data_IF_770041006155
#
_entry.id   IF_770041006155
#
_cell.length_a   1.000
_cell.length_b   1.000
_cell.length_c   1.000
_cell.angle_alpha   90.00
_cell.angle_beta   90.00
_cell.angle_gamma   90.00
#
_symmetry.space_group_name_H-M   'P 1'
#
loop_
_entity.id
_entity.type
_entity.pdbx_description
1 polymer ?
#
# COMPACT_ATOMS: atom_id res chain seq x y z
N UNK A 1 -12.42 37.31 6.74
CA UNK A 1 -12.47 35.88 5.88
C UNK A 1 -11.04 35.49 6.91
N UNK A 2 -11.44 34.10 7.30
CA UNK A 2 -10.27 33.76 8.18
C UNK A 2 -9.14 33.00 7.52
N UNK A 3 -7.95 33.45 7.70
CA UNK A 3 -6.62 32.98 6.89
C UNK A 3 -6.63 31.50 6.91
N UNK A 4 -6.60 31.27 6.25
CA UNK A 4 -6.58 29.40 6.48
C UNK A 4 -5.44 28.74 5.90
N UNK A 5 -4.12 29.35 6.41
CA UNK A 5 -2.89 29.15 6.08
C UNK A 5 -2.45 27.84 6.39
N UNK A 6 -2.32 26.97 5.41
CA UNK A 6 -1.64 25.45 5.78
C UNK A 6 0.33 25.44 5.46
N UNK A 7 0.95 24.90 6.16
CA UNK A 7 2.09 24.88 5.82
C UNK A 7 2.55 24.14 5.01
N UNK A 8 1.65 22.82 4.63
CA UNK A 8 2.08 21.74 3.87
C UNK A 8 0.47 21.19 3.40
N UNK A 9 0.35 21.32 2.33
CA UNK A 9 -0.88 20.49 1.46
C UNK A 9 -0.33 19.17 0.68
N UNK A 10 -1.62 18.18 1.06
CA UNK A 10 -0.80 16.43 0.46
C UNK A 10 -2.26 16.58 -0.27
N UNK A 11 -1.88 15.96 -1.36
CA UNK A 11 -2.96 15.51 -2.83
C UNK A 11 -2.81 14.29 -2.38
N UNK A 12 -4.20 13.66 -2.42
CA UNK A 12 -4.38 12.00 -2.44
C UNK A 12 -4.13 11.32 -0.79
N UNK A 13 -4.84 10.53 0.00
CA UNK A 13 -4.26 9.70 0.78
C UNK A 13 -3.47 8.43 0.44
N UNK A 14 -3.66 8.09 -0.35
CA UNK A 14 -2.48 6.67 -1.32
C UNK A 14 -1.59 6.35 0.00
N UNK A 15 -1.03 5.22 -0.84
CA UNK A 15 0.61 4.92 0.07
C UNK A 15 1.08 6.09 0.31
N UNK A 16 1.56 7.24 -0.56
CA UNK A 16 3.05 8.28 -0.40
C UNK A 16 2.45 9.20 0.43
N UNK A 17 0.71 9.49 -0.05
CA UNK A 17 0.22 10.61 0.63
C UNK A 17 -0.06 10.60 2.12
N UNK A 18 -0.56 8.84 2.32
CA UNK A 18 -1.32 8.76 3.76
C UNK A 18 0.37 8.51 4.61
N UNK A 19 1.33 7.99 3.68
CA UNK A 19 2.27 7.91 4.73
C UNK A 19 3.05 9.36 5.02
N UNK A 20 3.46 10.20 4.16
CA UNK A 20 3.58 11.47 4.27
C UNK A 20 2.71 12.17 5.00
N UNK A 21 1.79 12.41 5.27
CA UNK A 21 1.27 12.81 6.23
C UNK A 21 1.23 11.98 7.76
N UNK A 22 1.45 11.00 7.90
CA UNK A 22 1.61 10.21 9.27
C UNK A 22 2.64 10.61 9.62
N UNK A 23 3.93 10.63 8.90
CA UNK A 23 5.74 11.25 9.69
C UNK A 23 5.87 12.32 9.34
N UNK A 24 5.01 13.52 8.90
CA UNK A 24 4.53 15.08 9.41
C UNK A 24 3.55 15.36 10.46
N UNK A 25 3.07 14.97 10.93
CA UNK A 25 1.75 14.69 11.94
C UNK A 25 2.63 15.56 13.16
N UNK A 26 3.77 15.01 13.82
CA UNK A 26 4.33 15.04 15.13
C UNK A 26 4.88 16.43 14.62
N UNK A 27 5.30 16.99 13.66
CA UNK A 27 6.22 18.09 13.40
C UNK A 27 5.58 19.53 13.65
N UNK A 28 4.68 19.65 14.22
CA UNK A 28 3.56 21.00 14.52
C UNK A 28 2.73 21.50 13.32
N UNK A 29 3.67 21.38 11.96
CA UNK A 29 3.34 21.84 10.63
C UNK A 29 1.45 21.77 10.58
N UNK A 30 0.59 23.15 10.07
CA UNK A 30 -0.63 22.85 9.79
C UNK A 30 -0.50 22.13 8.84
N UNK A 31 -1.28 20.92 8.47
CA UNK A 31 -1.27 19.90 7.54
C UNK A 31 -2.72 19.71 7.28
N UNK A 32 -2.77 20.17 5.71
CA UNK A 32 -4.04 19.83 5.09
C UNK A 32 -3.72 18.89 3.76
N UNK A 33 -4.81 17.67 4.29
CA UNK A 33 -4.52 16.31 3.36
C UNK A 33 -6.15 16.43 2.69
N UNK A 34 -5.91 16.36 1.26
CA UNK A 34 -7.49 16.17 -0.12
C UNK A 34 -7.06 15.17 -0.44
N UNK A 35 -8.36 14.23 -0.45
CA UNK A 35 -8.52 13.10 -0.70
C UNK A 35 -9.87 13.60 -1.83
N UNK A 36 -10.07 12.84 -2.87
CA UNK A 36 -11.18 12.86 -3.83
C UNK A 36 -12.13 12.34 -3.60
N UNK A 37 -12.35 10.80 -3.08
CA UNK A 37 -12.59 9.63 -2.43
C UNK A 37 -13.05 10.07 -1.11
N UNK A 38 -14.12 8.68 -0.87
CA UNK A 38 -14.70 8.75 0.32
C UNK A 38 -13.91 7.86 1.28
N UNK A 39 -14.36 7.48 2.74
CA UNK A 39 -13.64 6.09 3.57
C UNK A 39 -14.62 5.21 2.27
N UNK A 40 -13.64 4.13 2.53
CA UNK A 40 -14.44 2.88 1.85
C UNK A 40 -15.54 2.24 2.69
N UNK A 41 -16.60 2.09 2.34
CA UNK A 41 -17.94 1.09 3.11
C UNK A 41 -17.53 -0.28 3.45
N UNK A 42 -17.71 -0.05 4.63
CA UNK A 42 -17.29 -1.14 5.40
C UNK A 42 -18.86 -2.34 5.43
N UNK A 43 -19.13 -3.38 4.35
CA UNK A 43 -20.29 -3.98 4.41
C UNK A 43 -20.01 -5.24 3.45
N UNK A 44 -21.12 -6.00 3.48
CA UNK A 44 -20.84 -7.62 3.09
C UNK A 44 -20.76 -7.36 1.70
N UNK A 45 -20.36 -6.83 0.75
CA UNK A 45 -20.54 -6.72 -0.33
C UNK A 45 -19.01 -6.37 -0.60
N UNK A 46 -18.31 -6.16 -0.03
CA UNK A 46 -16.84 -6.32 0.07
C UNK A 46 -16.30 -7.18 -0.10
N UNK A 47 -16.87 -8.48 0.49
CA UNK A 47 -16.26 -10.08 0.43
C UNK A 47 -17.56 -10.63 -0.84
N UNK A 48 -17.77 -10.52 -1.55
CA UNK A 48 -18.86 -10.71 -2.60
C UNK A 48 -17.94 -10.63 -3.91
N UNK A 49 -17.86 -11.75 -4.81
CA UNK A 49 -16.86 -12.05 -5.89
C UNK A 49 -17.81 -11.27 -6.87
N UNK A 50 -19.16 -10.77 -6.86
CA UNK A 50 -20.00 -10.54 -8.36
C UNK A 50 -19.86 -9.22 -8.09
N UNK A 51 -20.11 -8.78 -6.93
CA UNK A 51 -20.26 -7.04 -6.23
C UNK A 51 -18.74 -6.50 -6.89
N UNK A 52 -17.33 -7.23 -6.34
CA UNK A 52 -16.04 -6.73 -6.13
C UNK A 52 -15.93 -7.00 -8.19
N UNK A 53 -15.82 -7.88 -8.69
CA UNK A 53 -15.11 -8.22 -9.68
C UNK A 53 -15.77 -8.11 -10.97
N UNK A 54 -17.06 -8.18 -11.07
CA UNK A 54 -18.15 -8.16 -12.00
C UNK A 54 -18.85 -7.13 -12.63
N UNK A 55 -19.42 -6.25 -10.96
CA UNK A 55 -20.05 -5.03 -10.80
C UNK A 55 -19.26 -3.83 -10.57
N UNK A 56 -17.87 -4.26 -10.36
CA UNK A 56 -16.47 -2.93 -10.30
C UNK A 56 -16.61 -2.70 -9.22
N UNK A 57 -18.03 -2.54 -8.22
CA UNK A 57 -18.81 -2.08 -7.02
C UNK A 57 -17.72 -0.78 -6.86
N UNK A 58 -15.97 -1.12 -6.55
CA UNK A 58 -15.46 -0.16 -5.86
C UNK A 58 -14.33 0.51 -6.72
N UNK A 59 -13.95 0.33 -7.49
CA UNK A 59 -13.88 1.00 -8.77
C UNK A 59 -13.97 2.13 -9.56
N UNK A 60 -14.09 2.98 -10.13
CA UNK A 60 -13.92 4.60 -10.63
C UNK A 60 -14.62 3.96 -12.07
N UNK A 61 -15.89 4.47 -12.61
CA UNK A 61 -16.46 4.77 -13.55
C UNK A 61 -15.41 5.62 -14.25
N UNK A 62 -14.60 6.03 -14.40
CA UNK A 62 -14.05 7.28 -15.36
C UNK A 62 -13.03 6.28 -16.38
N UNK A 63 -13.25 6.60 -16.90
CA UNK A 63 -12.46 6.54 -19.06
C UNK A 63 -11.39 7.69 -18.85
N UNK A 64 -10.09 6.59 -18.60
CA UNK A 64 -8.85 7.40 -18.89
C UNK A 64 -8.66 6.86 -20.86
N UNK A 65 -7.46 7.93 -21.07
CA UNK A 65 -7.18 7.81 -22.87
C UNK A 65 -5.68 7.30 -22.54
N UNK A 66 -5.33 6.58 -23.20
CA UNK A 66 -3.96 5.94 -23.46
C UNK A 66 -3.37 6.79 -24.92
N UNK A 67 -2.25 7.01 -25.02
CA UNK A 67 -1.41 7.86 -26.14
C UNK A 67 -2.27 8.07 -27.22
N UNK A 68 -2.40 7.09 -27.67
CA UNK A 68 -3.64 6.58 -29.11
C UNK A 68 -4.90 6.97 -29.14
N UNK A 69 -5.57 7.59 -28.20
CA UNK A 69 -6.56 7.64 -27.88
C UNK A 69 -7.92 6.89 -27.45
N UNK A 70 -7.42 6.01 -27.15
CA UNK A 70 -8.12 4.37 -26.86
C UNK A 70 -9.05 4.87 -25.53
N UNK A 71 -9.66 4.21 -25.12
CA UNK A 71 -10.72 4.50 -23.92
C UNK A 71 -9.82 3.15 -23.02
N UNK A 72 -9.48 3.65 -21.50
CA UNK A 72 -8.60 2.63 -21.10
C UNK A 72 -9.49 3.03 -19.73
N UNK A 73 -9.96 1.56 -19.05
CA UNK A 73 -10.21 1.69 -17.26
C UNK A 73 -9.74 1.50 -16.46
N UNK A 74 -8.94 2.52 -15.72
CA UNK A 74 -7.84 2.13 -15.03
C UNK A 74 -7.61 1.49 -13.81
N UNK A 75 -8.77 0.92 -13.52
CA UNK A 75 -8.69 -0.37 -12.51
C UNK A 75 -8.49 0.34 -10.97
N UNK A 76 -9.08 1.76 -11.06
CA UNK A 76 -8.76 2.10 -9.57
C UNK A 76 -9.66 2.71 -8.53
N UNK A 77 -9.90 2.97 -7.33
CA UNK A 77 -11.05 3.65 -6.54
C UNK A 77 -10.54 4.74 -5.90
N UNK A 78 -11.36 5.55 -5.79
CA UNK A 78 -10.51 6.74 -5.16
C UNK A 78 -11.33 6.69 -3.37
N UNK A 79 -10.35 6.28 -2.84
CA UNK A 79 -10.93 6.01 -0.91
C UNK A 79 -9.60 6.64 -0.23
N UNK A 80 -10.05 7.00 0.98
CA UNK A 80 -8.98 7.46 1.66
C UNK A 80 -8.33 6.08 2.38
N UNK A 81 -6.87 6.10 1.61
CA UNK A 81 -6.24 5.06 1.78
C UNK A 81 -5.72 4.56 0.45
N UNK A 82 -6.29 4.86 -0.75
CA UNK A 82 -6.38 5.07 -2.06
C UNK A 82 -6.31 3.15 -2.66
N UNK A 83 -5.40 3.03 -3.17
CA UNK A 83 -5.79 1.19 -3.92
C UNK A 83 -5.02 0.52 -2.53
N UNK A 84 -4.17 0.56 -1.74
CA UNK A 84 -4.33 -0.04 -0.63
C UNK A 84 -5.07 -0.65 -0.09
N UNK A 85 -6.09 0.07 -0.29
CA UNK A 85 -7.56 -1.04 0.26
C UNK A 85 -7.95 -1.79 -0.43
N UNK A 86 -7.57 -2.52 -1.64
CA UNK A 86 -8.02 -3.42 -2.41
C UNK A 86 -6.82 -4.15 -2.64
N UNK A 87 -5.28 -4.01 -2.18
CA UNK A 87 -3.98 -4.61 -2.79
C UNK A 87 -4.14 -5.89 -1.69
N UNK A 88 -3.21 -6.87 -2.50
CA UNK A 88 -3.18 -8.21 -1.91
C UNK A 88 -1.87 -8.21 -0.42
N UNK A 89 -1.75 -7.15 -0.04
CA UNK A 89 -0.82 -7.41 1.58
C UNK A 89 0.40 -7.47 0.71
N UNK A 90 0.46 -7.62 -0.45
CA UNK A 90 2.33 -7.79 -0.70
C UNK A 90 2.76 -6.31 -0.92
N UNK A 91 4.07 -6.63 0.48
CA UNK A 91 5.08 -5.39 0.00
C UNK A 91 6.47 -5.49 0.10
N UNK A 92 7.09 -5.64 -1.06
CA UNK A 92 7.98 -5.81 -1.47
C UNK A 92 9.12 -4.29 -1.43
N UNK A 93 10.24 -4.49 -0.86
CA UNK A 93 11.56 -3.85 -1.33
C UNK A 93 11.64 -4.28 -3.12
N UNK A 94 12.06 -3.19 -3.60
CA UNK A 94 12.34 -2.75 -5.05
C UNK A 94 13.87 -3.59 -4.99
N UNK A 95 13.99 -4.10 -5.87
CA UNK A 95 16.06 -4.86 -6.08
C UNK A 95 17.02 -3.45 -6.71
N UNK A 96 17.90 -3.62 -6.15
CA UNK A 96 18.64 -2.78 -6.22
C UNK A 96 19.10 -2.19 -7.75
N UNK A 97 18.84 -3.83 -8.73
CA UNK A 97 18.96 -3.24 -9.78
C UNK A 97 17.51 -2.70 -10.97
N UNK A 98 16.29 -2.33 -9.89
CA UNK A 98 15.56 -1.47 -10.36
C UNK A 98 15.62 -0.28 -10.29
N UNK A 99 16.23 0.41 -10.10
CA UNK A 99 17.01 1.49 -9.99
C UNK A 99 17.91 1.92 -11.00
N UNK A 100 18.65 1.11 -11.67
CA UNK A 100 19.31 1.10 -12.76
C UNK A 100 18.82 1.31 -14.21
N UNK A 101 19.42 1.60 -15.48
CA UNK A 101 18.62 1.63 -16.49
C UNK A 101 18.39 0.03 -17.21
N UNK A 102 17.08 0.16 -17.44
CA UNK A 102 16.62 -1.70 -17.66
C UNK A 102 16.14 -1.43 -19.08
N UNK A 103 16.56 -2.17 -19.59
CA UNK A 103 16.51 -2.64 -21.37
C UNK A 103 15.33 -3.79 -21.19
N UNK A 104 14.32 -3.22 -21.96
CA UNK A 104 13.15 -4.58 -21.86
C UNK A 104 12.51 -4.38 -23.27
N UNK A 105 11.58 -5.19 -22.99
CA UNK A 105 10.86 -6.03 -24.68
C UNK A 105 10.26 -4.22 -24.80
N UNK A 106 9.24 -3.91 -24.28
CA UNK A 106 8.77 -2.82 -24.60
C UNK A 106 9.60 -0.94 -24.45
N UNK A 107 10.81 -0.91 -23.92
CA UNK A 107 11.36 -0.06 -24.43
C UNK A 107 12.74 -0.21 -23.44
N UNK A 108 12.75 1.03 -22.38
CA UNK A 108 14.02 1.61 -21.57
C UNK A 108 13.38 2.24 -20.41
N UNK A 109 13.46 1.77 -19.04
CA UNK A 109 13.25 2.29 -17.73
C UNK A 109 14.62 3.29 -17.32
N UNK A 110 14.24 4.29 -17.26
CA UNK A 110 15.54 5.60 -17.00
C UNK A 110 16.73 4.86 -15.93
N UNK A 111 17.50 5.13 -15.34
CA UNK A 111 18.02 5.27 -14.27
C UNK A 111 17.42 6.22 -13.14
N UNK A 112 17.83 5.35 -12.01
CA UNK A 112 17.27 6.53 -11.23
C UNK A 112 18.44 7.67 -10.47
N UNK A 113 17.72 8.91 -9.83
CA UNK A 113 18.76 9.61 -9.43
C UNK A 113 19.50 9.10 -8.50
N UNK A 114 18.52 8.57 -7.26
CA UNK A 114 18.78 7.94 -5.93
C UNK A 114 19.38 6.02 -6.39
N UNK A 115 19.92 5.58 -5.62
CA UNK A 115 20.08 4.03 -5.45
C UNK A 115 19.41 3.10 -4.10
N UNK A 116 19.35 2.07 -4.13
CA UNK A 116 18.58 1.20 -3.18
C UNK A 116 19.00 2.04 -1.78
N UNK A 117 19.78 1.71 -1.87
CA UNK A 117 20.84 2.24 -0.12
C UNK A 117 20.14 3.76 -0.18
N UNK A 118 19.95 4.68 -0.49
CA UNK A 118 19.53 5.48 -0.33
C UNK A 118 18.01 5.79 0.46
N UNK A 119 17.48 4.71 0.15
CA UNK A 119 15.86 4.36 0.09
C UNK A 119 16.07 3.15 1.38
N UNK A 120 17.12 2.19 1.52
CA UNK A 120 16.77 0.99 2.67
C UNK A 120 16.52 1.50 3.84
N UNK A 121 16.76 2.61 4.26
CA UNK A 121 16.29 3.54 5.87
C UNK A 121 14.75 3.39 5.79
N UNK A 122 14.41 4.05 4.66
CA UNK A 122 12.79 4.32 4.61
C UNK A 122 12.01 2.89 4.19
N UNK A 123 12.58 2.09 3.59
CA UNK A 123 12.22 0.86 3.16
C UNK A 123 12.07 0.21 5.02
N UNK A 124 12.80 0.11 5.55
CA UNK A 124 12.91 -0.61 6.85
C UNK A 124 12.04 0.04 7.60
N UNK A 125 11.53 1.20 7.97
CA UNK A 125 10.61 2.23 8.35
C UNK A 125 9.39 1.93 8.02
N UNK A 126 8.96 1.59 6.70
CA UNK A 126 7.67 1.54 5.82
C UNK A 126 7.47 0.03 6.36
N UNK A 127 8.36 -1.02 6.25
CA UNK A 127 7.99 -2.43 6.76
C UNK A 127 7.41 -2.26 8.29
N UNK A 128 7.94 -1.61 9.15
CA UNK A 128 7.57 -1.29 10.78
C UNK A 128 5.89 -0.67 10.68
N UNK A 129 5.71 0.47 9.65
CA UNK A 129 4.43 0.97 9.67
C UNK A 129 3.47 0.29 9.03
N UNK A 130 3.61 -0.45 8.40
CA UNK A 130 2.91 -1.56 7.51
C UNK A 130 2.73 -2.96 7.97
N UNK A 131 3.45 -3.17 9.18
CA UNK A 131 3.33 -4.63 10.20
C UNK A 131 3.55 -5.69 9.47
N UNK A 132 5.11 -5.63 8.05
CA UNK A 132 5.07 -6.53 7.61
C UNK A 132 5.73 -7.62 8.00
N UNK A 133 5.32 -8.93 7.45
CA UNK A 133 5.55 -9.98 7.80
C UNK A 133 6.35 -10.86 7.14
N UNK A 134 7.59 -11.66 6.95
CA UNK A 134 8.46 -11.85 6.37
C UNK A 134 9.67 -13.04 6.88
N UNK A 135 10.71 -13.32 6.04
CA UNK A 135 12.00 -13.96 6.48
C UNK A 135 12.93 -13.65 5.66
N UNK A 136 14.01 -12.80 6.63
CA UNK A 136 15.08 -12.30 5.10
C UNK A 136 16.05 -13.41 4.77
N UNK A 137 16.52 -13.29 3.52
CA UNK A 137 17.56 -14.23 2.99
C UNK A 137 16.62 -15.41 2.37
N UNK A 138 15.38 -15.79 2.56
CA UNK A 138 14.64 -17.02 1.72
C UNK A 138 14.64 -16.19 0.16
N UNK A 139 14.59 -14.96 -0.54
CA UNK A 139 13.98 -14.05 -1.70
C UNK A 139 16.04 -14.01 -2.15
N UNK A 140 16.44 -15.14 -2.59
CA UNK A 140 17.80 -14.51 -3.05
C UNK A 140 17.61 -13.79 -4.00
N UNK A 141 16.76 -12.83 -4.34
CA UNK A 141 16.74 -11.18 -5.21
C UNK A 141 16.96 -10.13 -4.26
N UNK A 142 16.06 -10.60 -3.06
CA UNK A 142 16.02 -9.66 -2.00
C UNK A 142 17.44 -8.70 -1.70
N UNK A 143 16.85 -7.31 -1.96
CA UNK A 143 18.12 -6.43 -1.51
C UNK A 143 18.80 -6.48 -0.09
N UNK A 144 20.05 -6.41 0.05
CA UNK A 144 21.03 -6.41 1.74
C UNK A 144 20.34 -5.44 2.26
N UNK A 145 19.79 -6.00 3.85
CA UNK A 145 19.92 -4.74 4.75
C UNK A 145 19.99 -5.78 5.93
N UNK A 146 20.07 -4.80 7.11
CA UNK A 146 20.66 -5.74 8.36
C UNK A 146 19.72 -5.68 8.94
N UNK A 147 18.06 -5.35 8.67
CA UNK A 147 17.34 -5.44 9.38
C UNK A 147 15.94 -6.77 8.88
N UNK A 148 15.65 -7.25 10.07
CA UNK A 148 14.97 -8.18 10.29
C UNK A 148 13.69 -7.56 9.85
N UNK A 149 12.89 -8.01 9.02
CA UNK A 149 11.12 -7.76 9.38
C UNK A 149 10.66 -7.93 10.86
N UNK A 150 9.44 -6.93 10.91
CA UNK A 150 9.23 -6.62 11.64
C UNK A 150 8.43 -7.76 12.65
N UNK A 151 8.05 -8.62 11.60
CA UNK A 151 7.16 -10.02 11.90
C UNK A 151 7.43 -11.03 11.25
N UNK A 152 7.79 -12.57 11.93
CA UNK A 152 7.74 -13.53 11.46
C UNK A 152 7.05 -13.49 9.94
N UNK A 153 7.30 -14.59 9.06
CA UNK A 153 6.86 -15.16 8.07
C UNK A 153 5.55 -15.91 8.63
N UNK A 154 4.63 -15.57 7.98
CA UNK A 154 2.99 -16.19 7.80
C UNK A 154 3.24 -17.63 7.60
N UNK A 155 2.88 -18.42 8.29
CA UNK A 155 3.03 -19.98 7.80
C UNK A 155 1.89 -20.06 6.59
N UNK A 156 2.65 -21.18 6.01
CA UNK A 156 1.88 -21.47 4.42
C UNK A 156 0.92 -21.93 4.95
N UNK A 157 -0.68 -22.31 4.08
CA UNK A 157 -1.71 -23.36 3.90
C UNK A 157 -1.00 -24.72 3.66
N UNK A 158 -1.01 -25.75 4.36
CA UNK A 158 -0.97 -27.12 3.87
C UNK A 158 -0.45 -27.45 2.65
N UNK A 159 -1.36 -26.83 1.40
CA UNK A 159 -1.47 -27.29 0.14
C UNK A 159 -0.36 -26.23 -0.33
N UNK A 160 -0.32 -25.16 0.32
CA UNK A 160 1.08 -23.83 -0.24
C UNK A 160 2.17 -25.02 0.04
N UNK A 161 2.66 -25.78 1.50
CA UNK A 161 3.51 -25.97 1.82
C UNK A 161 3.82 -27.13 1.50
N UNK A 162 3.20 -28.04 0.76
CA UNK A 162 3.44 -29.22 -0.01
C UNK A 162 4.29 -28.46 -1.31
N UNK A 163 3.90 -27.94 -1.55
CA UNK A 163 4.19 -26.71 -3.33
C UNK A 163 5.33 -26.06 -2.77
N UNK A 164 6.02 -25.75 -1.65
CA UNK A 164 6.86 -24.94 -1.48
C UNK A 164 8.59 -26.29 -1.52
N UNK A 165 7.80 -27.05 -0.51
CA UNK A 165 8.35 -28.61 -0.20
C UNK A 165 8.91 -29.45 -1.77
N UNK A 166 8.25 -29.49 -2.91
CA UNK A 166 7.81 -29.82 -3.92
C UNK A 166 8.73 -28.96 -5.16
N UNK A 167 8.61 -27.58 -4.88
CA UNK A 167 10.14 -26.59 -5.40
C UNK A 167 11.49 -26.92 -5.19
N UNK A 168 11.29 -27.01 -3.90
CA UNK A 168 12.71 -26.97 -3.24
C UNK A 168 13.52 -28.16 -3.83
N UNK A 169 12.89 -29.75 -3.76
CA UNK A 169 13.19 -30.86 -3.99
C UNK A 169 13.40 -30.52 -5.43
N UNK A 170 13.31 -29.53 -6.28
CA UNK A 170 13.90 -29.18 -7.90
C UNK A 170 14.80 -28.12 -7.54
N UNK A 171 15.42 -28.06 -6.67
CA UNK A 171 16.23 -26.92 -6.75
C UNK A 171 16.37 -25.67 -7.19
N UNK A 172 14.83 -24.93 -7.06
CA UNK A 172 14.05 -23.68 -7.09
C UNK A 172 14.47 -23.85 -5.44
N UNK A 173 13.80 -22.21 -5.57
CA UNK A 173 14.27 -21.24 -4.12
C UNK A 173 12.96 -20.62 -3.88
N UNK A 174 11.58 -20.85 -3.44
CA UNK A 174 10.81 -20.60 -2.69
C UNK A 174 10.53 -19.70 -1.58
N UNK A 175 9.87 -18.78 -1.58
CA UNK A 175 9.63 -17.77 -0.54
C UNK A 175 8.53 -17.02 0.44
N UNK A 176 8.73 -17.13 1.67
CA UNK A 176 7.08 -16.43 2.34
C UNK A 176 7.20 -14.96 1.43
N UNK A 177 5.95 -14.79 0.86
CA UNK A 177 5.47 -13.49 0.73
C UNK A 177 5.72 -12.50 1.53
N UNK A 178 6.25 -11.26 1.59
CA UNK A 178 6.32 -10.61 2.52
C UNK A 178 4.74 -9.97 2.16
N UNK A 179 4.06 -9.76 3.53
CA UNK A 179 2.70 -9.50 3.89
C UNK A 179 2.69 -8.40 4.73
N UNK A 180 2.19 -7.40 4.59
CA UNK A 180 1.43 -6.27 5.44
C UNK A 180 0.10 -6.78 5.58
N UNK A 181 -0.28 -7.55 6.66
CA UNK A 181 -1.13 -7.71 7.47
C UNK A 181 -1.19 -7.87 9.07
N UNK A 182 -2.65 -7.63 9.46
CA UNK A 182 -2.45 -7.32 11.10
C UNK A 182 -2.82 -8.80 11.57
N UNK A 183 -2.14 -10.01 11.89
CA UNK A 183 -2.22 -11.57 11.93
C UNK A 183 -0.87 -11.72 12.79
N UNK A 184 -1.82 -12.39 14.18
CA UNK A 184 -1.18 -12.52 14.83
C UNK A 184 -1.43 -14.26 14.96
N UNK A 185 -0.24 -15.23 14.53
CA UNK A 185 -0.61 -16.61 14.88
C UNK A 185 0.06 -17.43 16.26
N UNK A 186 0.48 -16.69 17.13
CA UNK A 186 0.78 -17.02 18.24
C UNK A 186 -0.32 -16.99 19.07
N UNK A 187 -1.60 -15.63 19.03
CA UNK A 187 -2.38 -15.34 19.72
C UNK A 187 -3.56 -14.82 19.08
N UNK A 188 -4.14 -15.78 18.55
CA UNK A 188 -5.40 -15.32 17.42
C UNK A 188 -6.34 -14.16 18.16
N UNK A 189 -6.36 -14.18 19.18
CA UNK A 189 -7.57 -13.37 20.08
C UNK A 189 -7.29 -11.78 19.65
N UNK A 190 -5.73 -11.35 19.53
CA UNK A 190 -5.08 -10.23 19.30
C UNK A 190 -4.74 -9.75 17.32
N UNK A 191 -5.16 -10.92 17.12
CA UNK A 191 -5.11 -10.82 15.43
C UNK A 191 -6.56 -10.36 14.98
N UNK A 192 -6.11 -9.00 13.90
CA UNK A 192 -7.18 -8.61 13.08
C UNK A 192 -7.52 -9.14 11.86
N UNK A 193 -6.38 -9.80 11.22
CA UNK A 193 -6.85 -10.63 10.00
C UNK A 193 -7.05 -12.27 10.75
N UNK A 194 -8.01 -12.71 9.27
CA UNK A 194 -8.66 -14.01 10.04
C UNK A 194 -8.05 -14.65 9.24
N UNK A 195 -7.07 -14.76 8.18
CA UNK A 195 -6.67 -15.58 7.15
C UNK A 195 -8.15 -15.60 6.76
N UNK A 196 -8.81 -15.02 5.57
CA UNK A 196 -9.77 -15.30 4.81
C UNK A 196 -9.47 -15.63 3.50
N UNK A 197 -10.34 -15.65 2.84
CA UNK A 197 -10.06 -16.02 1.68
C UNK A 197 -10.13 -15.32 0.32
N UNK A 198 -10.64 -13.62 0.75
CA UNK A 198 -11.44 -12.80 0.02
C UNK A 198 -9.98 -11.90 0.27
N UNK A 199 -8.73 -11.69 0.46
CA UNK A 199 -7.19 -10.90 0.39
C UNK A 199 -7.05 -9.78 -0.79
N UNK A 200 -6.79 -10.64 -1.78
CA UNK A 200 -6.18 -9.46 -3.15
C UNK A 200 -7.50 -9.27 -4.01
N UNK A 201 -7.82 -7.83 -4.48
CA UNK A 201 -8.77 -7.17 -5.44
C UNK A 201 -9.70 -7.13 -4.59
N UNK A 202 -9.85 -7.23 -3.00
CA UNK A 202 -11.30 -7.34 -1.76
C UNK A 202 -10.80 -6.12 -1.49
N UNK A 203 -11.54 -5.01 -1.13
CA UNK A 203 -11.40 -4.38 0.39
C UNK A 203 -11.64 -5.20 1.83
N UNK A 204 -11.04 -5.19 2.66
CA UNK A 204 -10.68 -6.32 3.49
C UNK A 204 -11.90 -5.44 4.86
N UNK A 205 -13.05 -6.46 4.83
CA UNK A 205 -14.16 -6.40 6.14
C UNK A 205 -14.04 -6.31 7.29
N UNK A 206 -12.43 -6.75 7.78
CA UNK A 206 -12.07 -6.95 9.06
C UNK A 206 -10.99 -6.21 9.37
N UNK A 207 -11.03 -5.18 8.38
CA UNK A 207 -9.63 -4.35 8.67
C UNK A 207 -7.89 -4.84 8.91
N UNK A 208 -7.99 -5.82 8.72
CA UNK A 208 -7.09 -7.13 8.74
C UNK A 208 -5.69 -6.91 8.10
N UNK A 209 -5.56 -5.73 6.52
CA UNK A 209 -4.86 -5.25 5.67
C UNK A 209 -4.13 -3.85 6.56
N UNK A 210 -2.79 -4.26 6.56
CA UNK A 210 -2.36 -2.75 6.58
C UNK A 210 -2.33 -2.38 5.14
N UNK A 211 -2.64 -0.93 5.69
CA UNK A 211 -2.89 0.27 4.42
C UNK A 211 -2.85 1.44 4.83
N UNK A 212 -2.50 2.33 3.68
CA UNK A 212 -2.28 4.03 4.39
C UNK A 212 -3.68 4.27 4.89
N UNK A 213 -4.84 4.02 4.86
CA UNK A 213 -5.76 4.26 5.47
C UNK A 213 -5.48 4.43 6.88
N UNK A 214 -5.24 2.60 7.43
CA UNK A 214 -5.78 2.25 8.98
C UNK A 214 -4.35 2.55 9.67
N UNK A 215 -2.72 2.32 8.76
CA UNK A 215 -1.61 2.63 9.58
C UNK A 215 -1.49 3.84 9.46
N UNK A 216 -1.96 5.06 8.74
CA UNK A 216 -1.30 6.19 8.40
C UNK A 216 -2.29 7.06 8.79
N UNK A 217 -3.54 7.41 7.53
CA UNK A 217 -4.29 8.27 7.26
C UNK A 217 -5.07 8.82 9.06
N UNK A 218 -5.88 7.75 8.77
CA UNK A 218 -6.97 7.68 10.69
C UNK A 218 -5.78 8.11 11.41
N UNK A 219 -4.41 7.31 12.39
CA UNK A 219 -3.96 7.72 12.71
C UNK A 219 -3.01 9.15 13.22
N UNK A 220 -2.83 9.49 11.37
CA UNK A 220 -2.74 11.07 11.23
C UNK A 220 -3.73 11.83 11.75
N UNK A 221 -4.68 11.81 11.54
CA UNK A 221 -5.69 12.98 11.62
C UNK A 221 -6.89 12.59 13.23
N UNK A 222 -6.52 11.57 13.51
CA UNK A 222 -7.32 11.44 14.72
C UNK A 222 -6.04 11.87 16.53
N UNK A 223 -4.67 11.06 16.24
CA UNK A 223 -4.27 12.13 16.94
C UNK A 223 -3.10 13.23 17.02
N UNK A 224 -3.30 13.78 15.63
CA UNK A 224 -2.54 15.10 15.45
C UNK A 224 -3.89 15.86 15.31
N UNK A 225 -4.37 17.35 16.14
CA UNK A 225 -4.85 18.46 16.03
C UNK A 225 -4.38 19.44 15.26
N UNK A 226 -3.13 19.15 14.51
CA UNK A 226 -2.52 20.08 13.64
C UNK A 226 -2.87 19.22 11.93
N UNK A 227 -3.16 18.03 11.81
CA UNK A 227 -4.03 17.54 10.40
C UNK A 227 -5.52 17.75 10.38
N UNK A 228 -5.52 17.92 9.50
CA UNK A 228 -6.96 18.08 8.84
C UNK A 228 -7.07 17.32 7.40
N UNK A 229 -8.21 16.38 7.42
CA UNK A 229 -8.35 15.62 6.32
C UNK A 229 -9.62 16.28 5.47
N UNK A 230 -9.71 16.67 4.40
CA UNK A 230 -11.05 16.79 3.67
C UNK A 230 -10.83 15.49 2.55
N UNK A 231 -11.96 15.01 2.82
CA UNK A 231 -12.44 13.77 1.77
C UNK A 231 -13.14 14.32 1.09
N UNK A 232 -13.93 13.41 -0.31
CA UNK A 232 -14.93 14.31 -1.49
C UNK A 232 -14.64 15.62 -2.01
N UNK A 233 -13.02 15.56 -1.60
CA UNK A 233 -11.99 16.71 -2.49
C UNK A 233 -10.92 16.51 -3.55
N UNK A 234 -11.62 17.01 -4.45
CA UNK A 234 -10.83 16.55 -6.04
C UNK A 234 -10.13 18.36 -6.22
N UNK A 235 -8.69 17.72 -6.27
CA UNK A 235 -7.85 19.04 -6.93
C UNK A 235 -8.03 19.18 -8.19
N UNK A 236 -8.60 20.30 -8.73
CA UNK A 236 -8.90 20.54 -10.21
C UNK A 236 -7.55 21.17 -10.74
N UNK A 237 -6.88 22.55 -9.72
CA UNK A 237 -5.80 23.22 -10.02
C UNK A 237 -4.98 23.76 -9.07
N UNK A 238 -3.48 23.84 -8.96
CA UNK A 238 -2.70 24.68 -8.45
C UNK A 238 -2.33 26.11 -9.12
N UNK A 239 -2.30 26.71 -8.36
CA UNK A 239 -1.48 27.82 -8.66
C UNK A 239 -0.71 28.52 -7.89
N UNK A 240 0.21 29.14 -8.41
CA UNK A 240 1.40 29.44 -7.43
C UNK A 240 1.93 30.68 -7.95
N UNK A 241 1.94 31.65 -6.71
CA UNK A 241 2.42 33.11 -6.73
C UNK A 241 4.15 32.86 -7.05
N UNK A 242 4.37 33.31 -8.26
CA UNK A 242 5.75 33.38 -8.81
C UNK A 242 6.84 34.53 -7.72
#
# INVERSE_FOLDING_TARGET
>A
MSNNHYDVIIIGTGAGGGTLAHHLAPSGKKILVLERGSFLPREKANWDTVEVFQKDRYHTSEVWYDRDSEPIHPGTGYWVGGNTKVYGGALFRWRERDFEKVVHQGGVSPEWPLKYRDFEPYYTEAEKLYEVHGTRGEDVTEPYTNNPYPFAAITHEPRIQEIHEALENKGLHPFHLPLAIKLNEVNRRLSTCIRCDTCDGFPCLVDGKADADLNCMRPAADNWNNVSLLTEAQVLQRFSNE
#
